data_IF_585718428037
#
_entry.id   IF_585718428037
#
_cell.length_a   1.000
_cell.length_b   1.000
_cell.length_c   1.000
_cell.angle_alpha   90.00
_cell.angle_beta   90.00
_cell.angle_gamma   90.00
#
_symmetry.space_group_name_H-M   'P 1'
#
loop_
_entity.id
_entity.type
_entity.pdbx_description
1 polymer ?
#
# COMPACT_ATOMS: atom_id res chain seq x y z
N UNK A 1 22.13 14.53 25.17
CA UNK A 1 21.22 14.42 25.23
C UNK A 1 20.20 14.15 24.14
N UNK A 2 19.22 12.76 24.20
CA UNK A 2 18.58 12.45 23.06
C UNK A 2 17.77 13.14 22.91
N UNK A 3 18.44 14.10 21.73
CA UNK A 3 17.01 14.98 21.36
C UNK A 3 15.65 14.43 20.75
N UNK A 4 14.96 13.92 20.77
CA UNK A 4 13.61 13.44 20.22
C UNK A 4 13.04 13.96 19.17
N UNK A 5 12.70 15.36 19.89
CA UNK A 5 12.63 16.63 18.91
C UNK A 5 13.13 16.90 17.19
N UNK A 6 14.54 16.41 16.97
CA UNK A 6 14.81 15.81 15.93
C UNK A 6 14.38 14.83 15.25
N UNK A 7 13.54 13.65 15.85
CA UNK A 7 12.81 12.86 15.22
C UNK A 7 11.48 13.26 14.56
N UNK A 8 11.64 13.27 13.11
CA UNK A 8 9.96 13.49 12.67
C UNK A 8 9.84 12.51 11.86
N UNK A 9 8.62 12.73 11.55
CA UNK A 9 7.04 11.78 9.92
C UNK A 9 6.88 13.32 9.50
N UNK A 10 6.70 13.23 8.16
CA UNK A 10 6.27 14.00 7.08
C UNK A 10 5.95 12.93 6.15
N UNK A 11 4.68 12.80 5.65
CA UNK A 11 4.10 11.89 4.79
C UNK A 11 2.86 12.40 4.12
N UNK A 12 1.89 11.89 3.53
CA UNK A 12 0.91 11.51 2.82
C UNK A 12 0.13 10.40 2.78
N UNK A 13 -1.12 10.28 3.46
CA UNK A 13 -1.87 9.16 3.23
C UNK A 13 -3.33 9.70 2.44
N UNK A 14 -3.91 8.41 2.36
CA UNK A 14 -5.66 8.65 1.87
C UNK A 14 -6.48 9.30 3.02
N UNK A 15 -6.03 9.52 4.21
CA UNK A 15 -6.28 10.40 5.19
C UNK A 15 -6.79 11.66 5.04
N UNK A 16 -5.65 12.20 3.93
CA UNK A 16 -5.69 13.90 4.09
C UNK A 16 -5.01 14.23 2.28
N UNK A 17 -4.81 13.29 1.62
CA UNK A 17 -4.64 13.42 0.21
C UNK A 17 -5.74 12.66 -0.40
N UNK A 18 -6.70 12.70 -1.23
CA UNK A 18 -7.13 12.26 -2.83
C UNK A 18 -6.57 11.16 -3.20
N UNK A 19 -6.88 9.69 -3.38
CA UNK A 19 -6.13 9.19 -4.69
C UNK A 19 -5.31 9.82 -5.79
N UNK A 20 -6.10 11.03 -6.64
CA UNK A 20 -5.20 11.41 -7.44
C UNK A 20 -4.14 12.73 -6.77
N UNK A 21 -4.69 13.44 -5.75
CA UNK A 21 -2.90 13.42 -5.29
C UNK A 21 -2.20 13.11 -4.65
N UNK A 22 -2.47 11.75 -4.23
CA UNK A 22 -1.41 10.54 -3.47
C UNK A 22 -0.95 10.07 -4.95
N UNK A 23 -1.10 9.81 -6.42
CA UNK A 23 -0.66 9.63 -8.08
C UNK A 23 0.16 10.87 -8.15
N UNK A 24 -0.36 12.40 -7.65
CA UNK A 24 0.85 13.32 -8.26
C UNK A 24 2.07 13.61 -7.41
N UNK A 25 1.35 13.12 -6.02
CA UNK A 25 2.41 13.29 -4.92
C UNK A 25 3.80 11.98 -5.20
N UNK A 26 3.35 10.70 -6.12
CA UNK A 26 4.16 9.55 -6.04
C UNK A 26 5.04 9.83 -7.62
N UNK A 27 4.02 10.94 -8.59
CA UNK A 27 5.32 11.16 -9.78
C UNK A 27 6.12 11.86 -9.19
N UNK A 28 6.05 13.10 -8.10
CA UNK A 28 7.46 13.84 -8.11
C UNK A 28 8.74 13.34 -7.45
N UNK A 29 8.21 12.19 -7.54
CA UNK A 29 9.63 10.64 -7.28
C UNK A 29 10.56 11.16 -5.30
N UNK A 30 9.19 11.24 -4.57
CA UNK A 30 9.39 12.26 -3.17
C UNK A 30 10.77 11.75 -2.28
N UNK A 31 10.56 10.02 -2.76
CA UNK A 31 12.23 8.85 -2.23
C UNK A 31 13.25 9.88 -2.41
N UNK A 32 13.38 10.10 -4.05
CA UNK A 32 14.60 10.47 -4.61
C UNK A 32 14.66 12.24 -4.02
N UNK A 33 14.38 12.71 -3.68
CA UNK A 33 14.21 14.43 -2.44
C UNK A 33 14.58 14.18 -1.59
N UNK A 34 14.11 12.88 -0.62
CA UNK A 34 14.50 12.74 0.72
C UNK A 34 15.85 12.29 0.68
N UNK A 35 16.11 10.99 0.17
CA UNK A 35 17.20 10.67 -0.62
C UNK A 35 18.63 11.34 -0.75
N UNK A 36 18.21 12.34 -1.71
CA UNK A 36 19.01 13.58 -1.71
C UNK A 36 19.45 14.37 -0.40
N UNK A 37 18.41 14.28 0.18
CA UNK A 37 18.97 15.35 2.02
C UNK A 37 20.12 14.69 2.46
N UNK A 38 19.60 13.18 2.38
CA UNK A 38 20.48 12.33 3.49
C UNK A 38 21.91 12.60 2.77
N UNK A 39 22.42 11.79 1.51
CA UNK A 39 23.08 11.98 0.62
C UNK A 39 23.98 13.61 0.73
N UNK A 40 23.68 14.70 0.90
CA UNK A 40 23.80 16.21 1.38
C UNK A 40 24.24 16.11 2.61
N UNK A 41 23.93 15.45 3.36
CA UNK A 41 24.00 15.19 5.04
C UNK A 41 23.31 16.64 5.33
N UNK A 42 22.09 16.66 4.92
CA UNK A 42 21.39 17.81 5.37
C UNK A 42 20.23 17.01 6.64
N UNK A 43 19.93 15.49 6.57
CA UNK A 43 19.24 14.98 7.35
C UNK A 43 20.68 13.66 8.31
N UNK A 44 20.43 12.79 8.94
CA UNK A 44 20.98 12.32 9.17
C UNK A 44 20.73 10.88 9.12
N UNK A 45 19.54 10.57 9.07
CA UNK A 45 18.87 9.29 8.82
C UNK A 45 17.68 9.10 8.20
N UNK A 46 17.10 8.18 7.59
CA UNK A 46 15.87 8.23 7.36
C UNK A 46 14.70 6.60 7.27
N UNK A 47 14.16 6.32 7.07
CA UNK A 47 13.17 5.38 6.81
C UNK A 47 11.85 5.60 6.19
N UNK A 48 11.52 4.73 4.87
CA UNK A 48 11.03 5.57 3.62
C UNK A 48 9.62 4.37 3.89
N UNK A 49 8.23 4.68 4.52
CA UNK A 49 7.46 3.76 4.60
C UNK A 49 6.54 4.20 3.54
N UNK A 50 6.61 3.26 2.23
CA UNK A 50 5.95 3.63 1.33
C UNK A 50 4.86 2.49 0.66
N UNK A 51 3.18 2.66 0.52
CA UNK A 51 2.20 1.70 0.59
C UNK A 51 1.44 2.01 -0.61
N UNK A 52 0.48 1.13 -1.20
CA UNK A 52 -0.67 2.46 -2.30
C UNK A 52 -1.52 3.01 -1.22
N UNK A 53 -1.34 3.03 -0.19
CA UNK A 53 -1.89 4.12 0.76
C UNK A 53 -1.45 5.09 1.65
N UNK A 54 -0.03 5.22 1.87
CA UNK A 54 0.79 6.29 2.42
C UNK A 54 2.19 5.95 1.42
N UNK A 55 2.66 7.38 2.01
CA UNK A 55 4.15 7.59 1.93
C UNK A 55 4.59 8.04 2.75
N UNK A 56 5.04 8.22 3.96
CA UNK A 56 5.63 8.33 4.91
C UNK A 56 6.93 8.23 5.14
N UNK A 57 8.12 9.67 5.27
CA UNK A 57 9.22 9.45 5.92
C UNK A 57 9.83 9.97 6.92
N UNK A 58 10.33 8.90 7.93
CA UNK A 58 10.46 9.02 9.12
C UNK A 58 11.93 9.63 8.99
N UNK A 59 12.64 10.47 9.86
CA UNK A 59 13.34 11.07 9.77
C UNK A 59 14.12 11.57 10.75
N UNK A 60 15.49 11.05 11.03
CA UNK A 60 16.39 12.18 12.08
C UNK A 60 17.40 13.15 11.41
N UNK A 61 16.60 14.33 11.64
CA UNK A 61 16.76 15.96 11.63
C UNK A 61 18.77 15.84 12.06
N UNK A 62 19.26 16.58 11.02
CA UNK A 62 20.15 17.06 11.70
C UNK A 62 20.18 18.53 12.27
N UNK A 63 21.12 19.15 12.86
CA UNK A 63 20.56 21.01 13.28
C UNK A 63 20.52 21.90 12.61
N UNK A 64 20.89 22.02 11.34
CA UNK A 64 20.42 22.64 10.15
C UNK A 64 19.36 22.36 9.22
N UNK A 65 18.48 21.44 9.62
CA UNK A 65 17.29 21.49 8.61
C UNK A 65 15.94 21.29 9.87
N UNK A 66 15.08 22.09 9.68
CA UNK A 66 13.98 22.16 9.97
C UNK A 66 12.83 21.36 9.99
N UNK A 67 11.57 20.92 10.27
CA UNK A 67 10.74 19.48 9.43
C UNK A 67 9.87 20.41 8.28
N UNK A 68 9.65 21.67 8.49
CA UNK A 68 9.15 23.06 7.98
C UNK A 68 9.63 23.27 6.35
N UNK A 69 11.07 23.34 6.25
CA UNK A 69 11.88 23.43 5.46
C UNK A 69 11.53 22.04 4.55
N UNK A 70 11.78 21.00 4.67
CA UNK A 70 11.45 19.41 4.53
C UNK A 70 9.62 19.53 3.98
N UNK A 71 8.91 20.19 4.44
CA UNK A 71 7.35 20.32 3.98
C UNK A 71 7.32 21.27 3.12
N UNK A 72 8.21 22.34 2.96
CA UNK A 72 8.15 23.07 2.14
C UNK A 72 8.72 22.87 0.33
N UNK A 73 9.33 21.97 0.86
CA UNK A 73 9.70 20.77 -0.75
C UNK A 73 8.42 19.88 -1.30
N UNK A 74 7.71 20.15 -1.01
CA UNK A 74 6.12 19.71 -0.94
C UNK A 74 5.04 20.24 -1.85
N UNK A 75 4.29 20.13 -2.26
CA UNK A 75 3.50 21.20 -2.85
C UNK A 75 1.74 20.62 -2.38
N UNK A 76 2.15 19.45 -1.30
CA UNK A 76 0.37 19.06 -1.15
C UNK A 76 0.13 19.24 0.61
N UNK A 77 -0.83 19.26 0.54
CA UNK A 77 -0.90 18.99 2.07
C UNK A 77 -0.26 17.95 2.82
N UNK A 78 0.53 17.81 3.82
CA UNK A 78 1.43 16.89 4.54
C UNK A 78 1.39 16.61 5.87
N UNK A 79 1.21 14.75 6.44
CA UNK A 79 1.49 14.84 7.56
C UNK A 79 2.69 15.39 7.92
N UNK A 80 2.74 16.16 9.44
CA UNK A 80 3.96 16.68 9.97
C UNK A 80 4.07 16.29 11.63
N UNK A 81 4.79 15.39 11.87
CA UNK A 81 4.84 15.47 13.43
C UNK A 81 6.10 15.29 13.79
N UNK A 82 6.72 16.23 15.30
CA UNK A 82 8.40 15.89 15.36
C UNK A 82 8.23 14.97 16.91
N UNK A 83 9.13 14.64 17.76
CA UNK A 83 9.35 14.42 19.14
C UNK A 83 8.46 12.85 19.23
N UNK A 84 8.11 12.79 20.39
CA UNK A 84 7.43 12.06 20.52
C UNK A 84 5.68 12.07 19.87
N UNK A 85 5.58 12.66 19.05
CA UNK A 85 4.07 12.56 18.30
C UNK A 85 4.38 12.12 17.26
N UNK A 86 5.15 11.95 16.83
CA UNK A 86 6.30 11.25 15.48
C UNK A 86 6.12 9.91 15.89
N UNK A 87 6.62 9.29 16.99
CA UNK A 87 6.69 8.13 17.55
C UNK A 87 5.54 7.48 17.80
N UNK A 88 4.65 8.02 18.40
CA UNK A 88 3.32 7.71 18.68
C UNK A 88 2.33 7.36 17.62
N UNK A 89 2.81 8.82 16.52
CA UNK A 89 1.86 8.31 15.20
C UNK A 89 2.87 7.12 14.42
N UNK A 90 3.56 6.76 14.66
CA UNK A 90 4.39 5.32 14.10
C UNK A 90 4.01 4.19 14.91
N UNK A 91 3.90 4.08 15.84
CA UNK A 91 3.23 3.14 17.02
C UNK A 91 1.30 2.93 16.33
N UNK A 92 0.54 4.04 16.46
CA UNK A 92 -0.47 4.07 15.72
C UNK A 92 -0.67 3.42 14.21
N UNK A 93 0.48 3.63 13.44
CA UNK A 93 0.65 2.72 12.22
C UNK A 93 0.98 1.65 12.31
N UNK A 94 1.58 1.04 13.08
CA UNK A 94 2.10 0.05 13.28
C UNK A 94 0.78 -0.83 13.62
N UNK A 95 0.20 -0.62 14.57
CA UNK A 95 -1.03 -0.35 15.43
C UNK A 95 -2.55 -1.00 14.19
N UNK A 96 -2.23 -0.34 13.10
CA UNK A 96 -3.19 -0.02 12.34
C UNK A 96 -4.38 1.02 12.16
N UNK A 97 -4.34 1.83 13.62
CA UNK A 97 -5.37 2.90 13.39
C UNK A 97 -5.57 3.89 12.39
N UNK A 98 -4.06 3.54 11.66
CA UNK A 98 -4.75 4.93 10.19
C UNK A 98 -4.89 3.47 8.89
N UNK A 99 -5.13 2.09 9.34
CA UNK A 99 -5.13 1.60 8.07
C UNK A 99 -6.74 1.55 7.53
N UNK A 100 -7.07 1.71 6.49
CA UNK A 100 -8.99 1.88 5.96
C UNK A 100 -8.95 0.19 6.41
N UNK A 101 -8.30 -1.02 6.40
CA UNK A 101 -8.97 -2.38 6.79
C UNK A 101 -7.90 -2.22 7.92
N UNK A 102 -9.22 -1.64 9.68
CA UNK A 102 -8.83 -1.97 11.02
C UNK A 102 -8.66 -3.18 11.41
N UNK A 103 -7.24 -3.68 12.15
CA UNK A 103 -6.80 -5.14 12.17
C UNK A 103 -6.05 -6.15 10.77
N UNK A 104 -6.15 -5.36 9.65
CA UNK A 104 -5.54 -5.92 8.64
C UNK A 104 -3.73 -5.98 9.07
N UNK A 105 -3.46 -7.47 8.93
CA UNK A 105 -1.63 -7.32 9.03
C UNK A 105 -0.95 -7.03 8.19
N UNK A 106 -0.97 -6.63 7.04
CA UNK A 106 -0.49 -5.72 5.75
C UNK A 106 0.58 -4.79 6.59
N UNK A 107 0.05 -3.74 7.11
CA UNK A 107 0.42 -2.49 7.73
C UNK A 107 2.00 -2.95 8.23
N UNK A 108 1.33 -3.62 9.52
CA UNK A 108 2.66 -4.30 10.21
C UNK A 108 3.58 -4.83 9.31
N UNK A 109 3.71 -5.50 8.37
CA UNK A 109 4.54 -6.20 7.52
C UNK A 109 5.19 -5.00 6.17
N UNK A 110 4.30 -3.88 6.48
CA UNK A 110 5.24 -3.21 5.66
C UNK A 110 5.83 -2.29 6.31
N UNK A 111 5.87 -2.12 7.62
CA UNK A 111 6.49 -1.09 8.82
C UNK A 111 7.94 -1.82 8.89
N UNK A 112 7.73 -3.17 8.39
CA UNK A 112 9.14 -4.60 8.91
C UNK A 112 9.84 -4.59 7.54
N UNK A 113 9.23 -4.73 6.63
CA UNK A 113 9.88 -4.19 5.22
C UNK A 113 10.37 -2.80 4.86
N UNK A 114 9.80 -1.83 5.45
CA UNK A 114 10.41 -0.63 5.37
C UNK A 114 11.90 -0.30 6.07
N UNK A 115 11.41 -0.84 7.84
CA UNK A 115 12.27 -0.86 8.51
C UNK A 115 14.01 -1.49 8.07
N UNK A 116 13.59 -2.90 7.70
CA UNK A 116 14.53 -3.78 6.88
C UNK A 116 15.43 -2.95 5.63
N UNK A 117 15.08 -2.38 4.62
CA UNK A 117 15.06 -1.52 3.44
C UNK A 117 16.30 -0.97 4.24
N UNK A 118 15.57 0.45 5.11
CA UNK A 118 16.51 1.23 5.16
C UNK A 118 17.59 0.54 6.36
N UNK A 119 17.86 -0.59 6.92
CA UNK A 119 18.63 -1.72 7.27
C UNK A 119 19.90 -1.47 6.42
N UNK A 120 19.37 -2.56 5.11
CA UNK A 120 20.61 -2.85 3.80
C UNK A 120 20.75 -2.03 3.24
N UNK A 121 20.25 -0.94 3.29
CA UNK A 121 20.94 0.95 2.73
C UNK A 121 21.26 1.53 3.40
N UNK A 122 21.75 1.23 4.27
CA UNK A 122 22.66 2.05 5.61
C UNK A 122 22.08 3.62 5.67
N UNK A 123 20.51 3.58 5.03
CA UNK A 123 19.53 4.86 5.80
C UNK A 123 19.30 5.04 7.30
N UNK A 124 19.42 3.96 8.01
CA UNK A 124 18.80 4.78 9.15
C UNK A 124 19.63 4.73 10.36
N UNK A 125 19.72 5.17 11.48
CA UNK A 125 20.15 5.24 12.58
C UNK A 125 19.82 4.73 13.90
N UNK A 126 21.04 4.60 14.83
CA UNK A 126 20.62 3.48 15.81
C UNK A 126 19.21 3.89 16.45
N UNK A 127 18.80 5.70 16.63
CA UNK A 127 17.78 5.60 17.31
C UNK A 127 16.35 5.26 16.59
N UNK A 128 16.18 5.33 14.70
CA UNK A 128 15.38 5.21 14.44
C UNK A 128 15.35 3.40 14.25
N UNK A 129 16.41 2.74 14.31
CA UNK A 129 16.42 1.16 14.60
C UNK A 129 15.76 0.88 15.95
N UNK A 130 16.10 1.55 17.23
CA UNK A 130 15.02 1.23 18.45
C UNK A 130 13.81 1.61 18.16
N UNK A 131 13.29 2.60 17.88
CA UNK A 131 12.04 3.11 17.82
C UNK A 131 11.14 2.18 16.92
N UNK A 132 11.32 1.56 16.01
CA UNK A 132 11.02 0.60 15.09
C UNK A 132 10.46 -0.71 15.27
N UNK A 133 11.69 -0.83 15.87
CA UNK A 133 12.24 -2.16 16.54
C UNK A 133 10.78 -1.87 17.23
N UNK A 134 10.66 -1.05 18.66
CA UNK A 134 9.18 -0.77 19.54
C UNK A 134 8.26 -0.23 19.01
N UNK A 135 7.90 -0.04 17.48
CA UNK A 135 6.69 -0.62 16.91
C UNK A 135 6.14 -1.65 16.15
N UNK A 136 7.24 -2.16 15.62
CA UNK A 136 7.36 -3.74 15.83
C UNK A 136 6.64 -4.62 16.74
N UNK A 137 7.38 -4.31 17.76
CA UNK A 137 6.98 -5.61 19.23
C UNK A 137 5.12 -4.38 19.66
N UNK A 138 4.93 -3.59 19.50
CA UNK A 138 3.68 -3.30 19.95
C UNK A 138 3.19 -3.36 18.76
N UNK A 139 2.80 -3.73 17.71
CA UNK A 139 1.64 -3.92 16.56
C UNK A 139 1.55 -5.73 16.59
N UNK A 140 2.91 -6.56 17.46
CA UNK A 140 2.73 -7.89 17.59
C UNK A 140 1.58 -7.96 19.02
N UNK A 141 2.50 -7.72 19.73
CA UNK A 141 1.20 -7.12 21.40
C UNK A 141 -0.11 -6.93 21.14
N UNK A 142 -0.15 -5.94 20.25
CA UNK A 142 -1.11 -5.06 19.47
C UNK A 142 -2.41 -6.42 19.24
N UNK A 143 -2.09 -6.97 18.36
CA UNK A 143 -2.89 -8.15 17.55
C UNK A 143 -3.02 -8.99 18.38
N UNK A 144 -1.90 -9.49 19.35
CA UNK A 144 -2.18 -10.51 19.75
C UNK A 144 -3.30 -10.19 21.16
N UNK A 145 -3.07 -9.01 21.83
CA UNK A 145 -4.00 -8.54 22.78
C UNK A 145 -5.66 -8.53 22.48
N UNK A 146 -5.80 -7.35 21.51
CA UNK A 146 -7.15 -6.81 21.19
C UNK A 146 -7.92 -7.65 20.27
N UNK A 147 -7.40 -9.11 20.04
CA UNK A 147 -7.62 -9.74 18.46
C UNK A 147 -7.98 -9.12 17.60
N UNK A 148 -7.76 -7.72 17.10
CA UNK A 148 -8.07 -6.66 16.45
C UNK A 148 -8.32 -7.81 14.52
N UNK A 149 -7.27 -8.52 14.50
CA UNK A 149 -6.95 -9.16 13.35
C UNK A 149 -7.79 -10.19 13.23
N UNK A 150 -8.57 -10.48 14.22
CA UNK A 150 -9.52 -11.94 14.00
C UNK A 150 -10.96 -11.13 13.39
N UNK A 151 -11.18 -12.52 11.87
CA UNK A 151 -12.35 -11.99 11.14
C UNK A 151 -11.98 -10.51 10.28
N UNK A 152 -10.58 -10.42 10.12
CA UNK A 152 -10.31 -9.28 9.12
C UNK A 152 -10.26 -9.90 8.03
N UNK A 153 -10.78 -9.03 7.12
CA UNK A 153 -10.57 -9.20 5.84
C UNK A 153 -9.26 -8.69 5.14
N UNK A 154 -8.88 -9.04 4.74
CA UNK A 154 -7.71 -8.53 3.75
C UNK A 154 -8.43 -7.87 2.30
N UNK A 155 -7.21 -7.03 2.15
CA UNK A 155 -7.34 -6.63 0.53
C UNK A 155 -7.97 -7.65 -0.55
N UNK A 156 -6.81 -8.53 -0.82
CA UNK A 156 -7.21 -9.78 -1.75
C UNK A 156 -8.27 -10.55 -1.69
N UNK A 157 -8.51 -10.18 0.18
CA UNK A 157 -10.48 -11.59 0.41
C UNK A 157 -11.65 -10.13 -0.24
N UNK A 158 -11.19 -8.86 0.09
CA UNK A 158 -12.36 -7.73 -0.36
C UNK A 158 -12.58 -7.63 -1.67
N UNK A 159 -11.43 -7.55 -2.48
CA UNK A 159 -11.47 -7.43 -4.02
C UNK A 159 -11.90 -8.58 -4.64
N UNK A 160 -11.73 -9.76 -3.90
CA UNK A 160 -12.44 -11.18 -4.48
C UNK A 160 -13.95 -11.14 -4.08
N UNK A 161 -14.31 -10.15 -3.03
CA UNK A 161 -15.66 -10.40 -2.56
C UNK A 161 -16.66 -9.62 -3.53
N UNK A 162 -15.83 -8.27 -3.77
CA UNK A 162 -16.45 -7.18 -5.02
C UNK A 162 -16.82 -7.78 -6.26
N UNK A 163 -15.34 -8.46 -6.95
CA UNK A 163 -15.64 -9.14 -7.93
C UNK A 163 -16.93 -9.83 -8.06
N UNK A 164 -17.26 -10.94 -6.52
CA UNK A 164 -18.61 -12.00 -6.77
C UNK A 164 -19.50 -11.31 -6.61
N UNK A 165 -19.28 -9.82 -5.98
CA UNK A 165 -20.69 -8.89 -5.55
C UNK A 165 -21.31 -8.56 -7.01
N UNK A 166 -20.45 -7.98 -8.31
CA UNK A 166 -20.89 -7.82 -9.76
C UNK A 166 -21.04 -8.85 -10.17
N UNK A 167 -20.72 -10.53 -10.04
CA UNK A 167 -21.39 -11.54 -10.98
C UNK A 167 -21.99 -12.35 -10.35
N UNK A 168 -23.28 -12.67 -10.91
CA UNK A 168 -23.95 -14.03 -10.44
C UNK A 168 -23.21 -15.36 -9.65
N UNK A 169 -22.57 -15.23 -11.56
CA UNK A 169 -22.02 -16.34 -11.51
C UNK A 169 -20.20 -15.60 -11.96
N UNK A 170 -19.14 -16.43 -11.37
CA UNK A 170 -18.18 -16.24 -11.29
C UNK A 170 -17.15 -17.19 -12.75
N UNK A 171 -17.82 -18.29 -12.16
CA UNK A 171 -17.51 -19.90 -12.98
C UNK A 171 -16.98 -19.48 -14.74
N UNK A 172 -18.03 -18.30 -14.89
CA UNK A 172 -17.91 -18.50 -16.66
C UNK A 172 -17.33 -17.84 -17.32
N UNK A 173 -16.55 -16.69 -16.32
CA UNK A 173 -15.57 -15.38 -16.30
C UNK A 173 -13.97 -15.54 -16.61
N UNK A 174 -13.87 -14.75 -17.10
CA UNK A 174 -12.05 -14.81 -17.94
C UNK A 174 -11.65 -13.93 -17.40
N UNK A 175 -10.86 -14.11 -15.77
CA UNK A 175 -9.75 -12.47 -15.36
C UNK A 175 -8.59 -12.69 -16.26
N UNK A 176 -7.96 -11.52 -16.23
CA UNK A 176 -7.02 -10.96 -16.74
C UNK A 176 -6.31 -10.04 -15.67
N UNK A 177 -4.95 -10.14 -15.05
CA UNK A 177 -4.42 -9.73 -14.01
C UNK A 177 -2.92 -8.88 -14.74
N UNK A 178 -2.73 -7.85 -14.55
CA UNK A 178 -1.46 -7.00 -14.73
C UNK A 178 -0.66 -6.91 -13.59
N UNK A 179 0.47 -7.73 -13.50
CA UNK A 179 1.09 -7.41 -13.10
C UNK A 179 1.40 -8.91 -11.85
N UNK A 180 2.56 -8.87 -10.71
CA UNK A 180 2.55 -9.96 -10.11
C UNK A 180 3.42 -9.68 -8.95
N UNK A 181 3.16 -7.91 -8.20
CA UNK A 181 3.40 -7.80 -6.88
C UNK A 181 2.53 -9.11 -6.22
N UNK A 182 2.48 -9.07 -4.67
CA UNK A 182 2.72 -9.23 -3.70
C UNK A 182 0.71 -9.25 -3.59
N UNK A 183 0.33 -8.40 -3.76
CA UNK A 183 -1.46 -8.42 -4.11
C UNK A 183 -1.68 -9.24 -4.88
N UNK A 184 -1.00 -9.24 -6.37
CA UNK A 184 -1.32 -9.72 -7.45
C UNK A 184 -1.66 -11.22 -7.09
N UNK A 185 -0.47 -11.71 -6.13
CA UNK A 185 -0.30 -13.13 -6.13
C UNK A 185 -1.24 -13.50 -4.89
N UNK A 186 -1.52 -12.74 -3.69
CA UNK A 186 -2.52 -12.85 -2.63
C UNK A 186 -4.22 -12.96 -3.69
N UNK A 187 -4.25 -11.97 -3.93
CA UNK A 187 -5.51 -12.33 -5.12
C UNK A 187 -5.56 -13.69 -5.92
N UNK A 188 -4.62 -13.71 -6.65
CA UNK A 188 -4.37 -14.88 -7.58
C UNK A 188 -4.81 -16.25 -6.74
N UNK A 189 -4.02 -16.39 -5.63
CA UNK A 189 -4.72 -17.17 -4.24
C UNK A 189 -5.22 -17.83 -4.24
N UNK A 190 -6.68 -16.46 -3.86
CA UNK A 190 -7.60 -17.01 -3.72
C UNK A 190 -8.25 -16.83 -4.83
N UNK A 191 -8.21 -16.30 -5.92
CA UNK A 191 -8.82 -16.77 -7.52
C UNK A 191 -8.87 -18.37 -7.78
N UNK A 192 -7.66 -18.59 -7.25
CA UNK A 192 -7.16 -20.48 -7.92
C UNK A 192 -8.22 -21.18 -6.73
N UNK A 193 -8.82 -20.72 -6.04
CA UNK A 193 -10.07 -21.71 -5.44
C UNK A 193 -11.26 -21.50 -6.25
N UNK A 194 -11.69 -20.90 -6.75
CA UNK A 194 -12.96 -20.09 -7.31
C UNK A 194 -12.60 -21.24 -8.80
N UNK A 195 -14.00 -21.74 -9.06
CA UNK A 195 -14.17 -22.39 -10.50
C UNK A 195 -14.43 -21.57 -11.50
N UNK A 196 -12.68 -20.62 -12.09
CA UNK A 196 -13.05 -19.57 -13.10
C UNK A 196 -12.89 -20.47 -14.19
N UNK A 197 -13.29 -19.79 -15.62
CA UNK A 197 -13.14 -20.52 -16.63
C UNK A 197 -11.60 -20.38 -17.04
N UNK A 198 -10.91 -19.17 -16.70
CA UNK A 198 -9.60 -19.05 -17.43
C UNK A 198 -9.34 -17.62 -16.48
N UNK A 199 -7.96 -17.84 -15.88
CA UNK A 199 -7.30 -16.74 -15.15
C UNK A 199 -5.88 -16.66 -16.69
N UNK A 200 -5.78 -15.30 -16.69
CA UNK A 200 -4.61 -14.52 -17.87
C UNK A 200 -3.58 -14.03 -16.39
N UNK A 201 -2.52 -14.04 -17.06
CA UNK A 201 -1.58 -12.96 -16.43
C UNK A 201 -0.65 -12.63 -17.52
N UNK A 202 -0.40 -10.97 -17.02
CA UNK A 202 0.79 -10.27 -18.14
C UNK A 202 2.02 -9.40 -16.96
N UNK A 203 3.08 -9.88 -17.17
CA UNK A 203 3.94 -8.75 -16.66
C UNK A 203 4.81 -8.60 -17.32
N UNK A 204 5.55 -6.95 -17.53
CA UNK A 204 6.79 -6.54 -18.08
C UNK A 204 7.93 -7.85 -18.00
N UNK A 205 7.94 -8.21 -16.99
CA UNK A 205 9.48 -9.19 -16.99
C UNK A 205 8.68 -10.66 -17.00
N UNK A 206 8.96 -11.26 -18.03
CA UNK A 206 7.95 -12.20 -18.62
C UNK A 206 8.82 -13.26 -17.66
N UNK A 207 9.88 -14.02 -17.36
CA UNK A 207 10.29 -14.75 -16.09
C UNK A 207 10.07 -14.78 -14.92
N UNK A 208 9.50 -13.68 -14.35
CA UNK A 208 8.76 -13.50 -12.97
C UNK A 208 7.12 -14.09 -13.49
N UNK A 209 6.44 -13.98 -14.29
CA UNK A 209 5.29 -14.33 -15.04
C UNK A 209 5.32 -15.85 -14.98
N UNK A 210 6.29 -16.13 -15.76
CA UNK A 210 6.60 -17.95 -15.73
C UNK A 210 6.94 -18.56 -13.93
N UNK A 211 7.36 -17.47 -13.55
CA UNK A 211 7.52 -18.73 -11.63
C UNK A 211 6.28 -18.87 -11.18
N UNK A 212 5.33 -17.82 -11.77
CA UNK A 212 3.60 -17.88 -10.89
C UNK A 212 3.01 -18.94 -11.60
N UNK A 213 3.51 -18.89 -13.00
CA UNK A 213 3.03 -20.46 -13.39
C UNK A 213 3.29 -21.95 -12.99
N UNK A 214 4.48 -21.72 -12.44
CA UNK A 214 5.12 -23.02 -11.86
C UNK A 214 4.52 -22.86 -10.45
N UNK A 215 3.77 -22.55 -9.86
CA UNK A 215 2.90 -22.09 -8.51
C UNK A 215 1.22 -22.68 -8.56
N UNK A 216 1.27 -21.85 -9.80
CA UNK A 216 -0.45 -21.93 -10.19
C UNK A 216 -0.88 -22.29 -11.80
N UNK A 217 -0.57 -23.99 -11.57
CA UNK A 217 -0.97 -24.52 -12.81
C UNK A 217 -1.85 -23.96 -13.50
N UNK A 218 -2.87 -23.56 -13.75
CA UNK A 218 -4.16 -22.49 -13.69
C UNK A 218 -4.31 -21.53 -14.46
N UNK A 219 -3.27 -21.10 -14.39
CA UNK A 219 -2.91 -19.65 -15.14
C UNK A 219 -2.14 -19.50 -16.52
N UNK A 220 -2.86 -18.75 -17.63
CA UNK A 220 -2.10 -18.51 -18.75
C UNK A 220 -1.30 -17.49 -18.91
N UNK A 221 0.01 -17.68 -18.80
CA UNK A 221 1.12 -16.35 -19.01
C UNK A 221 0.66 -15.72 -20.41
N UNK A 222 0.48 -14.97 -20.04
CA UNK A 222 0.96 -14.11 -21.77
C UNK A 222 1.89 -13.13 -21.81
N UNK A 223 2.37 -13.40 -22.88
CA UNK A 223 3.65 -12.26 -23.09
C UNK A 223 2.99 -10.57 -22.98
N UNK A 224 3.48 -9.71 -22.30
CA UNK A 224 3.12 -8.34 -21.82
C UNK A 224 2.79 -7.13 -23.26
N UNK A 225 3.38 -7.62 -24.40
CA UNK A 225 3.54 -6.83 -25.84
C UNK A 225 1.83 -7.32 -26.46
N UNK A 226 1.44 -8.78 -26.18
CA UNK A 226 -0.10 -9.42 -26.23
C UNK A 226 -1.29 -8.76 -25.76
N UNK A 227 -0.68 -7.81 -24.52
CA UNK A 227 -1.56 -8.25 -23.67
C UNK A 227 -3.19 -7.84 -23.75
N UNK A 228 -3.14 -6.49 -25.09
CA UNK A 228 -4.46 -6.02 -25.42
C UNK A 228 -5.52 -7.29 -25.82
N UNK A 229 -4.64 -7.55 -26.95
CA UNK A 229 -5.85 -8.91 -27.48
C UNK A 229 -6.73 -9.71 -26.84
N UNK A 230 -5.53 -9.94 -25.61
CA UNK A 230 -6.00 -11.39 -24.61
C UNK A 230 -7.00 -10.46 -23.27
N UNK A 231 -6.68 -9.00 -22.83
CA UNK A 231 -7.24 -8.73 -22.08
C UNK A 231 -9.08 -8.02 -22.66
N UNK A 232 -9.12 -7.73 -24.30
CA UNK A 232 -10.76 -7.64 -24.75
C UNK A 232 -11.36 -9.06 -24.53
N UNK A 233 -10.80 -9.86 -24.27
CA UNK A 233 -11.61 -11.18 -24.29
C UNK A 233 -12.08 -11.61 -22.69
N UNK A 234 -11.23 -10.69 -21.70
CA UNK A 234 -11.29 -10.96 -20.09
C UNK A 234 -13.08 -9.91 -19.74
N UNK A 235 -13.28 -10.84 -18.83
CA UNK A 235 -14.56 -10.10 -18.34
C UNK A 235 -14.08 -9.26 -16.99
N UNK A 236 -12.80 -9.29 -16.31
CA UNK A 236 -12.43 -8.41 -15.03
C UNK A 236 -11.28 -8.66 -15.87
N UNK A 237 -10.85 -6.81 -15.08
CA UNK A 237 -9.36 -6.81 -15.92
C UNK A 237 -8.66 -6.32 -14.08
N UNK A 238 -7.88 -6.89 -13.49
CA UNK A 238 -6.82 -6.69 -12.45
C UNK A 238 -5.65 -6.22 -12.33
N UNK A 239 -5.46 -4.96 -12.04
CA UNK A 239 -4.28 -4.15 -12.12
C UNK A 239 -3.61 -3.92 -10.66
N UNK A 240 -2.42 -4.40 -10.78
CA UNK A 240 -1.74 -4.17 -9.07
C UNK A 240 -0.43 -4.05 -9.85
N UNK A 241 0.43 -3.20 -10.50
CA UNK A 241 1.35 -3.05 -11.58
C UNK A 241 2.34 -1.99 -10.15
N UNK A 242 3.48 -1.47 -10.01
CA UNK A 242 4.43 -0.89 -9.75
C UNK A 242 4.88 0.15 -10.58
N UNK A 243 4.48 0.18 -11.61
CA UNK A 243 4.38 1.08 -12.92
C UNK A 243 4.16 2.71 -12.45
N UNK A 244 5.17 3.70 -13.16
CA UNK A 244 4.61 5.28 -12.23
C UNK A 244 3.88 5.67 -13.41
N UNK A 245 3.38 4.74 -14.99
CA UNK A 245 3.05 5.01 -15.88
C UNK A 245 1.72 4.25 -16.08
N UNK A 246 0.71 4.90 -16.71
CA UNK A 246 -0.47 4.11 -17.45
C UNK A 246 0.10 2.60 -18.23
N UNK A 247 -0.62 1.87 -18.20
CA UNK A 247 -0.36 0.45 -17.94
C UNK A 247 -1.83 0.03 -19.14
N UNK A 248 -2.43 0.17 -18.74
CA UNK A 248 -3.71 0.11 -19.80
C UNK A 248 -3.94 1.72 -20.82
N UNK A 249 -3.57 2.04 -21.92
CA UNK A 249 -3.82 2.97 -22.68
C UNK A 249 -4.93 3.10 -22.99
N UNK A 250 -5.48 4.58 -23.16
CA UNK A 250 -7.03 4.37 -23.79
C UNK A 250 -6.77 4.25 -25.48
N UNK A 251 -5.98 4.68 -25.83
CA UNK A 251 -5.98 4.48 -27.52
C UNK A 251 -5.32 3.54 -28.32
N UNK A 252 -4.82 2.50 -27.73
CA UNK A 252 -4.70 0.91 -27.54
C UNK A 252 -5.86 -0.09 -27.08
N UNK A 253 -6.44 0.41 -26.25
CA UNK A 253 -7.66 -0.73 -25.48
C UNK A 253 -8.96 -0.25 -26.73
N UNK A 254 -9.32 0.72 -26.45
CA UNK A 254 -10.84 1.53 -27.49
C UNK A 254 -10.96 0.94 -28.76
N UNK A 255 -10.01 0.89 -29.94
CA UNK A 255 -10.27 0.53 -30.64
C UNK A 255 -10.20 -1.00 -30.74
N UNK A 256 -9.73 -1.72 -29.80
CA UNK A 256 -9.92 -3.08 -30.05
C UNK A 256 -11.01 -3.94 -29.18
N UNK A 257 -11.58 -2.94 -28.26
CA UNK A 257 -12.74 -3.13 -27.25
C UNK A 257 -13.85 -3.65 -27.93
N UNK A 258 -14.82 -4.48 -27.51
CA UNK A 258 -16.35 -5.16 -27.88
C UNK A 258 -17.17 -4.08 -28.00
N UNK A 259 -17.89 -3.47 -28.03
CA UNK A 259 -19.01 -2.90 -27.64
C UNK A 259 -20.34 -3.55 -26.97
N UNK A 260 -20.39 -5.01 -27.49
CA UNK A 260 -21.76 -5.49 -27.07
C UNK A 260 -20.74 -6.51 -25.52
N UNK A 261 -20.03 -6.58 -24.79
CA UNK A 261 -18.93 -6.70 -24.19
C UNK A 261 -18.84 -5.67 -22.94
N UNK A 262 -19.01 -6.42 -21.87
CA UNK A 262 -18.79 -5.30 -20.29
C UNK A 262 -17.91 -5.37 -19.81
N UNK A 263 -16.85 -5.07 -19.21
CA UNK A 263 -15.40 -4.70 -19.18
C UNK A 263 -15.84 -4.09 -17.79
N UNK A 264 -15.00 -5.25 -16.77
CA UNK A 264 -15.28 -4.54 -15.02
C UNK A 264 -13.28 -4.42 -15.08
N UNK A 265 -13.01 -3.13 -14.62
CA UNK A 265 -11.44 -3.06 -14.25
C UNK A 265 -11.22 -2.78 -13.11
N UNK A 266 -10.27 -3.18 -12.14
CA UNK A 266 -10.18 -3.15 -10.46
C UNK A 266 -8.42 -3.39 -10.60
N UNK A 267 -7.97 -1.47 -10.65
CA UNK A 267 -7.46 -0.84 -10.55
C UNK A 267 -6.96 -0.50 -9.14
N UNK A 268 -5.64 -1.56 -8.86
CA UNK A 268 -5.47 -1.69 -6.92
C UNK A 268 -3.87 -1.05 -7.26
N UNK A 269 -3.05 -0.80 -8.66
CA UNK A 269 -1.70 0.27 -8.59
C UNK A 269 -2.00 1.82 -8.04
N UNK A 270 -0.84 2.29 -7.43
CA UNK A 270 -0.90 3.91 -7.27
C UNK A 270 0.51 3.89 -7.48
N UNK A 271 0.80 4.76 -8.54
CA UNK A 271 0.33 5.62 -9.36
C UNK A 271 -0.74 4.77 -10.21
N UNK A 272 -2.33 4.99 -10.77
CA UNK A 272 -2.95 3.85 -11.44
C UNK A 272 -2.52 3.54 -12.64
N UNK A 273 -3.19 1.98 -13.41
CA UNK A 273 -2.46 1.58 -14.13
C UNK A 273 -3.41 1.94 -15.41
N UNK A 274 -4.88 2.25 -14.95
CA UNK A 274 -5.93 2.26 -16.46
C UNK A 274 -5.92 3.71 -16.35
N UNK A 275 -6.05 4.00 -17.62
CA UNK A 275 -6.44 5.32 -18.51
C UNK A 275 -7.43 5.46 -17.81
N UNK A 276 -7.72 6.91 -16.76
CA UNK A 276 -9.50 7.32 -16.71
C UNK A 276 -10.21 7.60 -17.86
N UNK A 277 -9.89 8.12 -19.02
CA UNK A 277 -10.80 8.23 -20.20
C UNK A 277 -11.46 6.80 -20.52
N UNK A 278 -11.14 5.55 -20.28
CA UNK A 278 -11.80 4.62 -20.13
C UNK A 278 -13.33 4.63 -19.67
N UNK A 279 -13.04 5.42 -18.30
CA UNK A 279 -14.52 5.57 -18.25
C UNK A 279 -15.51 6.58 -18.45
N UNK A 280 -15.57 6.89 -19.88
CA UNK A 280 -16.74 7.81 -20.44
C UNK A 280 -17.63 6.91 -20.93
N UNK A 281 -17.53 5.32 -20.86
CA UNK A 281 -17.55 4.19 -22.07
C UNK A 281 -18.42 3.35 -21.10
N UNK A 282 -20.08 3.26 -21.46
CA UNK A 282 -21.82 2.57 -20.88
C UNK A 282 -21.02 1.41 -20.09
N UNK A 283 -20.08 0.85 -21.05
CA UNK A 283 -20.07 -0.88 -21.29
C UNK A 283 -18.26 -1.12 -20.46
N UNK A 284 -17.92 -0.08 -19.51
CA UNK A 284 -16.87 0.08 -18.71
C UNK A 284 -17.03 0.32 -17.22
N UNK A 285 -17.19 -0.30 -16.40
CA UNK A 285 -17.07 0.13 -15.46
C UNK A 285 -15.48 0.44 -14.52
N UNK A 286 -14.92 1.46 -14.12
CA UNK A 286 -13.63 0.68 -13.40
C UNK A 286 -14.07 1.30 -11.67
N UNK A 287 -12.96 0.26 -10.54
CA UNK A 287 -12.93 0.21 -9.47
C UNK A 287 -11.61 1.03 -9.21
N UNK A 288 -11.55 2.03 -8.46
CA UNK A 288 -10.10 1.76 -8.17
C UNK A 288 -9.57 1.66 -6.57
N UNK A 289 -8.55 1.35 -5.76
CA UNK A 289 -8.40 0.92 -4.83
C UNK A 289 -9.07 1.66 -3.48
N UNK A 290 -9.68 2.68 -3.51
CA UNK A 290 -10.48 3.64 -2.75
C UNK A 290 -12.07 3.48 -3.04
N UNK A 291 -12.48 3.04 -3.75
CA UNK A 291 -13.66 2.30 -4.28
C UNK A 291 -13.99 1.44 -3.68
N UNK A 292 -13.16 0.22 -3.98
CA UNK A 292 -13.06 -1.42 -3.44
C UNK A 292 -13.02 -1.14 -2.02
N UNK A 293 -12.26 -0.26 -1.11
CA UNK A 293 -12.94 -0.07 0.48
C UNK A 293 -13.90 0.14 0.89
N UNK A 294 -14.32 1.69 0.37
CA UNK A 294 -15.46 2.22 0.82
C UNK A 294 -16.37 1.04 0.90
N UNK A 295 -16.81 0.16 0.26
CA UNK A 295 -18.17 -0.43 -0.32
C UNK A 295 -17.66 -1.59 1.10
N UNK A 296 -16.58 -1.85 1.37
CA UNK A 296 -16.60 -2.49 2.56
C UNK A 296 -16.23 -1.86 4.03
N UNK A 297 -16.00 -0.56 4.26
CA UNK A 297 -15.90 0.15 5.53
C UNK A 297 -17.26 -0.22 6.08
N UNK A 298 -18.21 -0.18 5.69
CA UNK A 298 -19.67 -0.30 6.35
C UNK A 298 -20.19 -1.11 7.17
N UNK A 299 -19.02 -2.14 7.50
CA UNK A 299 -18.62 -3.15 8.02
C UNK A 299 -17.78 -2.93 9.73
N UNK A 300 -17.21 -1.98 10.09
CA UNK A 300 -16.22 -1.72 10.68
C UNK A 300 -16.27 -1.70 12.17
N UNK A 301 -17.78 -1.17 12.26
CA UNK A 301 -18.41 -0.50 14.26
C UNK A 301 -17.93 -0.78 15.07
N UNK A 302 -17.75 -2.25 14.86
CA UNK A 302 -16.93 -2.91 16.12
C UNK A 302 -15.46 -3.23 16.54
N UNK A 303 -14.74 -2.21 15.55
CA UNK A 303 -12.82 -2.32 15.75
C UNK A 303 -12.61 -1.03 16.51
N UNK A 304 -12.97 0.22 15.51
CA UNK A 304 -12.66 1.23 16.38
C UNK A 304 -12.46 1.10 17.39
N UNK A 305 -13.52 0.23 18.33
CA UNK A 305 -13.99 0.35 19.76
C UNK A 305 -12.45 -0.38 20.34
N UNK A 306 -12.14 -1.50 19.44
CA UNK A 306 -11.19 -2.76 19.69
C UNK A 306 -10.06 -1.24 19.94
N UNK A 307 -9.42 -0.78 19.24
CA UNK A 307 -8.50 0.58 19.00
C UNK A 307 -8.57 1.79 20.21
N UNK A 308 -9.75 1.72 20.36
CA UNK A 308 -9.85 2.79 21.54
C UNK A 308 -9.50 1.98 23.00
N UNK A 309 -10.16 0.71 23.32
CA UNK A 309 -10.00 -0.13 24.13
C UNK A 309 -8.62 -0.69 24.69
N UNK A 310 -7.95 -0.60 23.46
CA UNK A 310 -6.41 -1.18 23.62
C UNK A 310 -5.44 -0.13 23.18
N UNK A 311 -5.82 1.30 23.21
CA UNK A 311 -4.94 2.36 23.33
C UNK A 311 -3.81 2.35 24.41
N UNK A 312 -4.41 2.27 25.09
CA UNK A 312 -3.12 1.80 26.45
C UNK A 312 -1.89 1.40 26.09
N UNK A 313 -2.41 0.60 25.30
CA UNK A 313 -0.64 -0.29 24.72
C UNK A 313 0.44 0.51 24.21
N UNK A 314 0.08 1.87 23.50
CA UNK A 314 0.57 2.69 22.87
C UNK A 314 1.60 3.20 24.22
N UNK A 315 1.12 3.89 24.85
CA UNK A 315 1.56 4.88 25.99
C UNK A 315 2.25 3.71 27.42
N UNK A 316 2.33 2.36 27.41
CA UNK A 316 2.96 1.45 27.81
C UNK A 316 4.22 1.12 27.08
N UNK A 317 4.29 1.49 25.88
CA UNK A 317 5.44 1.05 24.72
C UNK A 317 5.94 2.04 24.74
N UNK A 318 5.63 3.73 25.09
CA UNK A 318 5.92 5.20 24.84
C UNK A 318 6.94 5.12 26.11
N UNK A 319 6.05 4.85 27.16
CA UNK A 319 7.47 4.42 28.78
C UNK A 319 8.43 3.56 28.76
N UNK A 320 8.52 2.51 27.63
CA UNK A 320 9.55 1.65 27.46
C UNK A 320 10.33 1.90 26.33
N UNK A 321 10.47 2.50 25.49
CA UNK A 321 11.07 3.41 24.84
C UNK A 321 11.83 4.55 25.22
N UNK A 322 11.09 5.29 26.14
CA UNK A 322 11.73 6.02 26.78
C UNK A 322 12.73 5.94 27.65
N UNK A 323 12.33 5.00 28.97
CA UNK A 323 13.59 4.00 29.31
C UNK A 323 14.43 3.39 28.49
N UNK A 324 14.08 2.61 27.05
CA UNK A 324 15.40 2.32 26.41
C UNK A 324 16.56 3.48 26.22
N UNK A 325 15.90 4.43 25.94
CA UNK A 325 16.97 5.84 25.62
C UNK A 325 17.44 6.39 26.28
N UNK A 326 16.70 6.21 27.63
CA UNK A 326 17.51 6.93 28.65
C UNK A 326 18.92 6.06 29.14
N UNK A 327 18.88 4.85 28.49
CA UNK A 327 19.85 3.74 28.68
C UNK A 327 21.29 3.88 28.22
N UNK A 328 20.71 4.49 27.22
CA UNK A 328 21.59 4.99 26.10
C UNK A 328 22.47 6.55 25.72
N UNK A 329 22.10 7.25 26.68
CA UNK A 329 22.80 8.26 27.27
C UNK A 329 23.68 7.95 27.78
#
# INVERSE_FOLDING_TARGET
>A
MLDLENIIVIGVSHENLSLLERENFMRTRPKYIIERLYTEKKINAYINLSTCLRTEFYIELNSNIKAKEIKNLFSVDMIVKSGVEAIEYLFKVGCGFYSVIKGEDQILAQVKGAYAEALENEHSSKFLNIIFNKSIELGKKFRTKSMIAHNALSLEAISLKFIKSKFPNIEDKNIFILGIGELAQDILTLLTKEQLKNIYIANRTYHKAEQIKKEFDIVNIIDYREKYPKMIEADVIISATSAPHIVVEYDKFVPQMKENKDYLFIDLAVPRDVDERLANFKNIEIYNLDDIWEVYHLNSMNRDKLLEDYSYLIDEQMEKLIKTLNYYE
#
